data_IF_617933626804
#
_entry.id   IF_617933626804
#
_cell.length_a   1.000
_cell.length_b   1.000
_cell.length_c   1.000
_cell.angle_alpha   90.00
_cell.angle_beta   90.00
_cell.angle_gamma   90.00
#
_symmetry.space_group_name_H-M   'P 1'
#
loop_
_entity.id
_entity.type
_entity.pdbx_description
1 polymer ?
#
# COMPACT_ATOMS: atom_id res chain seq x y z
N UNK A 1 3.60 18.16 -1.67
CA UNK A 1 2.56 19.46 -2.71
C UNK A 1 3.33 20.21 -2.64
N UNK A 2 4.81 20.97 -2.60
CA UNK A 2 5.78 21.82 -3.05
C UNK A 2 5.94 21.19 -4.58
N UNK A 3 6.18 20.09 -4.54
CA UNK A 3 6.64 19.30 -5.88
C UNK A 3 5.64 19.88 -6.77
N UNK A 4 4.25 19.60 -6.62
CA UNK A 4 2.90 19.85 -7.47
C UNK A 4 2.69 20.84 -7.39
N UNK A 5 3.48 22.20 -6.54
CA UNK A 5 3.31 23.70 -7.31
C UNK A 5 2.09 24.34 -6.25
N UNK A 6 1.87 23.43 -5.67
CA UNK A 6 0.61 23.29 -4.66
C UNK A 6 0.90 23.91 -3.65
N UNK A 7 0.05 25.27 -2.73
CA UNK A 7 0.81 26.58 -1.84
C UNK A 7 0.49 24.97 -0.73
N UNK A 8 1.86 24.78 0.50
CA UNK A 8 1.67 24.09 1.54
C UNK A 8 1.95 24.97 2.53
N UNK A 9 1.23 24.65 4.03
CA UNK A 9 1.48 25.33 4.60
C UNK A 9 1.46 24.52 6.26
N UNK A 10 1.95 24.67 7.54
CA UNK A 10 1.96 23.94 8.39
C UNK A 10 0.24 24.03 8.87
N UNK A 11 -0.21 23.13 9.20
CA UNK A 11 -1.78 23.23 9.95
C UNK A 11 -1.93 24.17 11.15
N UNK A 12 -2.69 25.07 11.68
CA UNK A 12 -2.45 25.53 12.74
C UNK A 12 -3.23 24.23 13.86
N UNK A 13 -2.25 24.72 15.06
CA UNK A 13 -2.69 23.84 16.46
C UNK A 13 -4.17 24.72 16.45
N UNK A 14 -5.15 23.47 17.32
CA UNK A 14 -6.59 23.34 17.72
C UNK A 14 -7.07 24.83 18.42
N UNK A 15 -6.50 25.82 18.34
CA UNK A 15 -6.42 26.88 19.28
C UNK A 15 -7.44 28.13 18.66
N UNK A 16 -8.24 28.78 19.07
CA UNK A 16 -9.05 29.23 18.72
C UNK A 16 -8.91 30.81 17.87
N UNK A 17 -7.52 31.63 18.42
CA UNK A 17 -6.69 32.65 17.62
C UNK A 17 -6.34 32.09 16.55
N UNK A 18 -6.13 31.13 16.76
CA UNK A 18 -4.53 30.80 16.13
C UNK A 18 -5.56 30.11 14.30
N UNK A 19 -6.59 29.44 14.39
CA UNK A 19 -7.77 28.48 13.64
C UNK A 19 -8.71 30.30 12.70
N UNK A 20 -8.81 31.02 13.60
CA UNK A 20 -9.67 32.00 12.88
C UNK A 20 -9.13 32.97 11.98
N UNK A 21 -7.48 32.91 12.75
CA UNK A 21 -6.95 33.81 11.68
C UNK A 21 -6.67 33.49 10.54
N UNK A 22 -6.61 31.68 10.74
CA UNK A 22 -6.08 30.95 9.38
C UNK A 22 -6.91 31.01 8.52
N UNK A 23 -8.78 30.54 9.03
CA UNK A 23 -9.48 30.36 8.33
C UNK A 23 -9.94 31.92 7.74
N UNK A 24 -10.01 33.37 8.56
CA UNK A 24 -10.11 33.94 7.62
C UNK A 24 -9.03 34.51 6.76
N UNK A 25 -8.26 34.46 6.76
CA UNK A 25 -7.08 34.37 5.18
C UNK A 25 -7.59 33.24 4.69
N UNK A 26 -7.48 32.22 4.67
CA UNK A 26 -7.72 31.15 3.64
C UNK A 26 -9.21 31.07 3.24
N UNK A 27 -10.33 31.64 3.73
CA UNK A 27 -11.50 31.56 3.22
C UNK A 27 -11.91 30.35 2.13
N UNK A 28 -11.65 28.88 2.82
CA UNK A 28 -11.91 28.07 1.77
C UNK A 28 -13.12 27.98 1.67
N UNK A 29 -13.77 27.14 0.49
CA UNK A 29 -15.05 26.93 0.12
C UNK A 29 -15.46 25.45 0.60
N UNK A 30 -14.32 24.51 0.87
CA UNK A 30 -14.90 23.36 1.55
C UNK A 30 -13.09 22.82 2.31
N UNK A 31 -13.09 22.32 3.25
CA UNK A 31 -12.22 21.72 4.14
C UNK A 31 -12.49 19.94 4.30
N UNK A 32 -11.10 19.71 3.53
CA UNK A 32 -10.95 18.47 3.31
C UNK A 32 -9.81 17.93 4.60
N UNK A 33 -10.33 16.82 5.27
CA UNK A 33 -9.53 16.58 6.16
C UNK A 33 -9.08 14.74 5.53
N UNK A 34 -7.68 14.79 5.73
CA UNK A 34 -7.18 12.93 5.38
C UNK A 34 -6.47 12.15 6.65
N UNK A 35 -7.39 11.21 6.89
CA UNK A 35 -7.35 10.24 7.72
C UNK A 35 -8.06 10.64 8.73
N UNK A 36 -7.23 9.93 10.35
CA UNK A 36 -8.21 9.80 11.14
C UNK A 36 -7.44 11.47 12.05
N UNK A 37 -7.67 12.59 11.49
CA UNK A 37 -7.82 13.95 12.32
C UNK A 37 -8.56 14.43 12.21
N UNK A 38 -8.83 14.32 14.05
CA UNK A 38 -10.23 14.27 14.34
C UNK A 38 -9.86 15.80 15.32
N UNK A 39 -10.68 17.12 14.85
CA UNK A 39 -9.61 18.31 15.42
C UNK A 39 -11.61 19.00 15.95
N UNK A 40 -12.06 19.05 17.11
CA UNK A 40 -13.69 19.73 17.58
C UNK A 40 -13.41 21.30 17.54
N UNK A 41 -12.32 21.70 17.75
CA UNK A 41 -12.19 23.39 17.41
C UNK A 41 -12.32 23.71 15.86
N UNK A 42 -11.51 23.23 15.06
CA UNK A 42 -11.39 23.50 13.57
C UNK A 42 -12.79 23.17 13.18
N UNK A 43 -13.83 22.08 13.32
CA UNK A 43 -14.89 21.48 12.72
C UNK A 43 -15.80 22.49 13.03
N UNK A 44 -15.67 23.15 14.25
CA UNK A 44 -17.00 23.83 14.74
C UNK A 44 -16.98 25.15 14.34
N UNK A 45 -15.50 26.17 13.99
CA UNK A 45 -15.09 27.40 13.94
C UNK A 45 -15.51 27.17 11.89
N UNK A 46 -15.19 26.00 11.73
CA UNK A 46 -15.85 25.84 9.94
C UNK A 46 -16.85 25.56 9.75
N UNK A 47 -17.79 25.37 10.79
CA UNK A 47 -19.71 25.54 10.67
C UNK A 47 -19.91 26.30 11.12
N UNK A 48 -19.32 27.37 11.76
CA UNK A 48 -19.72 28.95 12.36
C UNK A 48 -19.49 29.88 10.96
N UNK A 49 -18.74 29.44 9.83
CA UNK A 49 -18.18 30.45 8.92
C UNK A 49 -19.42 29.64 7.80
N UNK A 50 -20.09 28.62 7.63
CA UNK A 50 -20.77 27.97 6.64
C UNK A 50 -19.73 27.14 5.22
N UNK A 51 -18.84 27.01 6.16
CA UNK A 51 -17.79 25.96 4.97
C UNK A 51 -17.70 24.46 5.37
N UNK A 52 -18.28 24.20 4.57
CA UNK A 52 -18.83 22.58 4.18
C UNK A 52 -17.08 21.85 4.88
N UNK A 53 -17.36 20.41 5.43
CA UNK A 53 -16.32 19.52 5.66
C UNK A 53 -16.36 18.73 5.00
N UNK A 54 -15.40 17.72 4.70
CA UNK A 54 -15.37 16.68 3.89
C UNK A 54 -14.40 15.50 4.91
N UNK A 55 -14.32 13.90 4.78
CA UNK A 55 -12.77 13.70 5.62
C UNK A 55 -12.54 12.74 4.32
N UNK A 56 -11.74 12.26 3.64
CA UNK A 56 -11.45 11.44 2.74
C UNK A 56 -10.25 10.17 3.43
N UNK A 57 -10.40 8.80 2.97
CA UNK A 57 -10.02 7.65 3.65
C UNK A 57 -9.71 8.10 5.18
N UNK A 58 -10.71 8.21 5.86
CA UNK A 58 -10.92 8.08 7.39
C UNK A 58 -10.24 7.14 7.97
N UNK A 59 -9.95 7.16 8.52
CA UNK A 59 -9.08 5.81 9.67
C UNK A 59 -9.67 5.67 11.07
N UNK A 60 -10.70 5.19 11.69
CA UNK A 60 -10.55 5.04 13.33
C UNK A 60 -10.64 3.33 13.82
N UNK A 61 -9.34 3.75 14.28
CA UNK A 61 -8.82 2.71 15.51
C UNK A 61 -10.06 2.03 16.39
N UNK A 62 -9.87 1.18 17.28
CA UNK A 62 -10.35 0.66 18.13
C UNK A 62 -10.20 1.27 19.38
N UNK A 63 -8.64 1.47 19.64
CA UNK A 63 -8.42 2.02 20.74
C UNK A 63 -8.99 4.08 20.73
N UNK A 64 -9.01 4.42 19.30
CA UNK A 64 -9.43 5.55 19.39
C UNK A 64 -10.64 5.84 19.57
N UNK A 65 -11.10 5.25 18.96
CA UNK A 65 -13.04 4.85 19.44
C UNK A 65 -13.36 4.90 20.53
N UNK A 66 -12.53 3.79 21.33
CA UNK A 66 -12.87 3.46 22.37
C UNK A 66 -12.83 4.72 23.36
N UNK A 67 -11.83 5.96 22.87
CA UNK A 67 -11.28 7.19 23.59
C UNK A 67 -12.57 8.17 23.20
N UNK A 68 -12.51 8.50 22.08
CA UNK A 68 -13.49 9.21 22.02
C UNK A 68 -15.02 9.13 22.61
N UNK A 69 -15.48 7.31 21.96
CA UNK A 69 -16.89 7.14 23.14
C UNK A 69 -17.11 7.80 24.43
N UNK A 70 -15.98 8.41 25.13
CA UNK A 70 -16.02 8.83 26.49
C UNK A 70 -16.44 10.23 26.19
N UNK A 71 -16.44 11.24 25.14
CA UNK A 71 -16.70 12.52 25.12
C UNK A 71 -17.87 12.67 23.75
N UNK A 72 -18.89 11.73 23.68
CA UNK A 72 -20.10 11.41 23.18
C UNK A 72 -20.48 13.06 23.05
N UNK A 73 -20.69 14.13 23.78
CA UNK A 73 -20.81 15.15 23.50
C UNK A 73 -19.67 16.41 22.67
N UNK A 74 -18.81 15.67 22.67
CA UNK A 74 -17.52 15.94 21.58
C UNK A 74 -17.97 15.70 20.27
N UNK A 75 -17.36 14.05 20.30
CA UNK A 75 -17.23 13.69 18.80
C UNK A 75 -18.39 13.88 18.28
N UNK A 76 -19.82 13.43 18.08
CA UNK A 76 -21.23 13.17 17.85
C UNK A 76 -21.34 14.61 17.36
N UNK A 77 -21.49 15.69 17.10
CA UNK A 77 -21.54 16.68 16.96
C UNK A 77 -20.26 17.34 15.51
N UNK A 78 -18.95 16.64 16.28
CA UNK A 78 -18.07 16.93 14.63
C UNK A 78 -18.37 16.16 13.35
N UNK A 79 -18.74 14.74 14.13
CA UNK A 79 -18.92 14.41 13.05
C UNK A 79 -20.09 14.47 12.36
N UNK A 80 -21.46 14.70 13.03
CA UNK A 80 -22.96 15.22 12.80
C UNK A 80 -22.73 16.62 11.37
N UNK A 81 -21.36 17.29 11.20
CA UNK A 81 -21.10 19.06 10.52
C UNK A 81 -20.01 17.94 9.88
N UNK A 82 -19.99 16.34 9.03
CA UNK A 82 -19.32 16.10 7.90
C UNK A 82 -20.71 16.16 6.78
N UNK A 83 -19.97 16.60 6.10
CA UNK A 83 -20.97 16.23 4.64
C UNK A 83 -21.04 15.21 3.80
N UNK A 84 -19.49 14.99 3.55
CA UNK A 84 -19.08 13.65 3.05
C UNK A 84 -18.28 13.08 3.64
N UNK A 85 -18.29 11.89 3.79
CA UNK A 85 -16.94 10.90 4.52
C UNK A 85 -16.90 10.01 3.90
N UNK A 86 -15.34 9.64 3.20
CA UNK A 86 -15.11 8.22 2.57
C UNK A 86 -14.13 7.44 3.81
N UNK A 87 -14.73 5.97 4.06
CA UNK A 87 -13.81 5.66 5.10
C UNK A 87 -12.95 4.70 4.95
N UNK A 88 -11.86 4.54 4.98
CA UNK A 88 -10.89 3.30 4.97
C UNK A 88 -10.90 2.29 4.58
N UNK A 89 -11.56 1.87 6.07
CA UNK A 89 -12.30 0.32 5.31
C UNK A 89 -13.29 -0.09 6.74
N UNK A 90 -14.02 -0.96 6.68
CA UNK A 90 -15.08 -1.49 7.22
C UNK A 90 -15.35 -1.29 8.58
N UNK A 91 -13.78 -1.35 8.99
CA UNK A 91 -13.70 -1.39 11.04
C UNK A 91 -14.16 0.16 11.04
N UNK A 92 -13.41 0.86 10.63
CA UNK A 92 -13.52 2.59 10.46
C UNK A 92 -14.73 2.72 10.07
N UNK A 93 -15.51 2.81 9.26
CA UNK A 93 -16.93 2.84 8.96
C UNK A 93 -17.68 2.54 10.19
N UNK A 94 -17.39 1.22 10.14
CA UNK A 94 -18.61 1.39 11.65
C UNK A 94 -18.24 1.72 12.98
N UNK A 95 -16.86 1.90 13.19
CA UNK A 95 -17.13 2.72 14.02
C UNK A 95 -17.33 4.40 14.09
N UNK A 96 -17.11 4.64 13.36
CA UNK A 96 -17.32 6.28 12.74
C UNK A 96 -19.42 6.29 13.10
N UNK A 97 -19.94 5.40 12.00
CA UNK A 97 -21.08 5.14 12.29
C UNK A 97 -21.38 5.65 14.08
N UNK A 98 -20.85 4.50 14.51
CA UNK A 98 -21.16 4.56 16.05
C UNK A 98 -20.88 5.66 16.54
N UNK A 99 -20.27 7.12 16.20
CA UNK A 99 -19.94 7.61 17.13
C UNK A 99 -20.80 8.89 16.42
N UNK A 100 -21.64 8.91 15.56
CA UNK A 100 -22.42 9.71 15.52
C UNK A 100 -22.08 9.94 13.96
N UNK A 101 -21.45 9.54 12.85
CA UNK A 101 -21.82 10.05 11.50
C UNK A 101 -23.05 9.71 11.03
N UNK A 102 -23.17 10.62 10.48
CA UNK A 102 -25.09 10.53 9.45
C UNK A 102 -24.60 9.61 8.45
N UNK A 103 -25.39 8.50 8.53
CA UNK A 103 -25.24 7.92 7.28
C UNK A 103 -25.25 8.46 6.05
N UNK A 104 -26.55 9.76 5.94
CA UNK A 104 -26.17 10.53 4.36
C UNK A 104 -25.03 11.41 4.03
N UNK A 105 -23.90 10.87 4.68
CA UNK A 105 -22.53 11.74 4.76
C UNK A 105 -21.63 10.60 4.36
N UNK A 106 -22.07 9.59 4.39
CA UNK A 106 -21.27 8.36 3.66
C UNK A 106 -20.93 8.07 2.33
N UNK A 107 -19.84 7.84 1.96
CA UNK A 107 -19.86 7.28 0.85
C UNK A 107 -18.99 6.14 0.24
N UNK A 108 -18.91 5.78 -1.07
CA UNK A 108 -18.24 4.37 -0.44
C UNK A 108 -16.57 4.57 -0.15
N UNK A 109 -16.33 3.73 0.41
CA UNK A 109 -14.94 3.03 0.94
C UNK A 109 -13.94 3.64 0.28
N UNK A 110 -12.87 3.98 0.43
CA UNK A 110 -11.60 3.88 -0.52
C UNK A 110 -10.18 4.50 0.43
N UNK A 111 -9.01 3.09 0.26
CA UNK A 111 -8.02 3.29 0.67
C UNK A 111 -7.23 4.09 0.00
N UNK A 112 -6.66 5.22 0.31
CA UNK A 112 -6.21 6.59 -0.49
C UNK A 112 -4.37 6.15 -0.97
N UNK A 113 -4.09 4.62 0.28
CA UNK A 113 -2.90 4.35 0.34
C UNK A 113 -2.76 3.31 -1.25
N UNK A 114 -3.68 2.59 -1.45
CA UNK A 114 -4.44 1.98 -2.52
C UNK A 114 -4.26 2.32 -4.03
N UNK A 115 -4.81 3.98 -3.96
CA UNK A 115 -4.89 4.01 -4.96
C UNK A 115 -4.05 4.50 -6.42
N UNK A 116 -2.71 4.45 -5.55
CA UNK A 116 -1.36 4.65 -6.50
C UNK A 116 -1.10 3.46 -7.60
N UNK A 117 -0.41 2.56 -6.07
CA UNK A 117 -0.49 1.31 -6.45
C UNK A 117 -1.78 0.46 -7.84
N UNK A 118 -2.73 0.75 -7.20
CA UNK A 118 -3.93 0.73 -8.26
C UNK A 118 -3.78 1.00 -9.59
N UNK A 119 -2.99 1.95 -9.87
CA UNK A 119 -3.48 3.19 -11.17
C UNK A 119 -2.28 2.09 -11.92
N UNK A 120 -0.92 1.84 -11.56
CA UNK A 120 0.03 1.36 -12.03
C UNK A 120 -0.20 0.44 -13.21
N UNK A 121 0.52 0.71 -14.28
CA UNK A 121 0.26 0.00 -15.55
C UNK A 121 0.41 -1.52 -15.27
N UNK A 122 -0.14 -2.57 -15.72
CA UNK A 122 0.24 -3.75 -15.47
C UNK A 122 1.16 -4.26 -16.50
N UNK A 123 2.94 -4.70 -16.52
CA UNK A 123 3.64 -5.57 -17.33
C UNK A 123 2.42 -6.42 -17.92
N UNK A 124 2.99 -6.87 -19.46
CA UNK A 124 2.04 -8.20 -19.73
C UNK A 124 2.69 -9.02 -19.68
N UNK A 125 2.02 -10.29 -19.91
CA UNK A 125 2.59 -11.46 -19.59
C UNK A 125 3.27 -12.32 -20.60
N UNK A 126 4.16 -12.17 -19.83
CA UNK A 126 5.64 -13.28 -20.95
C UNK A 126 6.61 -13.88 -20.64
N UNK A 127 6.90 -15.07 -21.63
CA UNK A 127 7.98 -15.97 -21.23
C UNK A 127 9.03 -15.46 -20.55
N UNK A 128 9.69 -13.80 -20.35
CA UNK A 128 10.49 -13.92 -19.80
C UNK A 128 10.23 -13.63 -18.51
N UNK A 129 9.00 -12.89 -18.14
CA UNK A 129 8.66 -12.45 -16.77
C UNK A 129 8.37 -13.72 -15.91
N UNK A 130 7.87 -15.16 -16.69
CA UNK A 130 7.55 -15.94 -16.18
C UNK A 130 8.78 -17.09 -15.58
N UNK A 131 9.92 -16.68 -16.16
CA UNK A 131 11.65 -16.67 -15.53
C UNK A 131 12.01 -16.60 -14.67
N UNK A 132 11.36 -15.35 -13.87
CA UNK A 132 12.21 -13.98 -12.84
C UNK A 132 11.27 -14.38 -11.29
N UNK A 133 11.72 -14.87 -10.95
CA UNK A 133 11.45 -15.11 -9.29
C UNK A 133 12.23 -13.56 -8.35
N UNK A 134 11.36 -13.01 -7.80
CA UNK A 134 11.67 -11.96 -6.85
C UNK A 134 11.61 -12.42 -5.17
N UNK A 135 12.65 -11.98 -4.83
CA UNK A 135 12.86 -12.08 -3.26
C UNK A 135 12.76 -10.68 -2.58
N UNK A 136 11.67 -10.30 -2.63
CA UNK A 136 11.59 -8.50 -2.51
C UNK A 136 11.49 -8.17 -0.91
N UNK A 137 12.77 -7.50 -0.69
CA UNK A 137 13.02 -6.68 0.81
C UNK A 137 13.20 -7.88 1.65
N UNK A 138 14.00 -8.74 1.34
CA UNK A 138 14.81 -9.42 2.48
C UNK A 138 15.23 -9.08 3.52
N UNK A 139 15.04 -9.81 4.79
CA UNK A 139 15.66 -9.37 5.80
C UNK A 139 16.62 -10.30 6.20
N UNK A 140 17.42 -10.53 7.40
CA UNK A 140 18.41 -11.31 7.72
C UNK A 140 17.94 -12.78 8.15
N UNK A 141 18.14 -14.02 8.02
CA UNK A 141 17.92 -15.25 7.73
C UNK A 141 16.90 -15.39 6.97
N UNK A 142 16.39 -14.41 6.28
CA UNK A 142 15.40 -14.61 5.22
C UNK A 142 16.23 -15.22 3.30
N UNK A 143 17.39 -14.99 3.41
CA UNK A 143 18.10 -15.04 2.17
C UNK A 143 18.70 -16.62 1.63
N UNK A 144 19.03 -17.51 2.96
CA UNK A 144 19.35 -18.47 2.49
C UNK A 144 18.45 -19.10 2.20
N UNK A 145 17.16 -19.39 2.80
CA UNK A 145 15.70 -20.40 2.52
C UNK A 145 15.67 -19.89 1.33
N UNK A 146 15.64 -18.96 0.40
CA UNK A 146 15.08 -18.37 -0.56
C UNK A 146 16.32 -18.65 -1.60
N UNK A 147 17.82 -19.08 -1.66
CA UNK A 147 18.82 -19.17 -2.73
C UNK A 147 18.66 -20.67 -2.36
N UNK A 148 18.53 -21.03 -1.32
CA UNK A 148 18.39 -22.94 -0.88
C UNK A 148 17.05 -23.14 -2.38
N UNK A 149 16.12 -22.82 -1.98
CA UNK A 149 14.98 -23.04 -2.67
C UNK A 149 15.47 -22.62 -4.34
N UNK A 150 15.74 -21.91 -4.61
CA UNK A 150 16.28 -21.41 -5.56
C UNK A 150 17.16 -22.46 -6.47
N UNK A 151 18.22 -22.66 -5.52
CA UNK A 151 19.32 -23.67 -6.12
C UNK A 151 19.17 -25.21 -6.42
N UNK A 152 17.84 -25.57 -5.94
CA UNK A 152 17.43 -26.54 -5.89
C UNK A 152 16.79 -26.59 -7.64
N UNK A 153 15.95 -25.51 -7.89
CA UNK A 153 15.47 -25.49 -9.65
C UNK A 153 16.02 -25.45 -10.47
N UNK A 154 17.19 -24.67 -10.03
CA UNK A 154 18.58 -23.95 -11.34
C UNK A 154 19.00 -25.57 -12.83
N UNK A 155 18.82 -26.72 -12.03
CA UNK A 155 19.94 -27.96 -12.53
C UNK A 155 18.79 -28.38 -13.77
N UNK A 156 17.61 -28.34 -13.08
CA UNK A 156 16.53 -28.50 -14.14
C UNK A 156 15.87 -27.48 -15.17
N UNK A 157 16.06 -26.76 -14.84
CA UNK A 157 15.66 -24.95 -15.33
C UNK A 157 16.89 -24.07 -15.50
N UNK A 158 17.39 -24.02 -16.30
CA UNK A 158 19.22 -23.20 -16.17
C UNK A 158 18.19 -21.75 -16.87
N UNK A 159 17.05 -21.77 -17.23
CA UNK A 159 16.66 -20.47 -17.54
C UNK A 159 16.63 -19.18 -16.66
N UNK A 160 15.68 -19.98 -15.70
CA UNK A 160 15.42 -19.11 -14.20
C UNK A 160 16.31 -18.45 -13.54
N UNK A 161 16.12 -16.82 -13.14
CA UNK A 161 16.58 -15.96 -12.30
C UNK A 161 16.45 -15.78 -11.48
N UNK A 162 17.20 -15.55 -10.22
CA UNK A 162 16.36 -14.72 -8.94
C UNK A 162 17.07 -13.09 -9.26
N UNK A 163 15.98 -12.46 -8.80
CA UNK A 163 16.28 -11.41 -8.27
C UNK A 163 16.05 -11.08 -6.38
N UNK A 164 17.24 -10.82 -6.18
CA UNK A 164 17.37 -11.01 -4.33
C UNK A 164 17.78 -9.21 -3.81
N UNK A 165 16.63 -8.52 -3.15
CA UNK A 165 16.62 -7.44 -3.06
C UNK A 165 16.35 -7.02 -1.77
N UNK A 166 17.59 -7.00 -1.00
CA UNK A 166 17.47 -7.18 0.68
C UNK A 166 17.02 -5.61 0.66
N UNK A 167 16.37 -6.00 1.92
CA UNK A 167 15.60 -4.56 2.85
C UNK A 167 16.92 -3.68 3.16
N UNK A 168 17.56 -4.04 3.85
CA UNK A 168 18.79 -3.38 3.81
C UNK A 168 20.01 -3.60 3.09
N UNK A 169 20.48 -2.51 2.07
CA UNK A 169 21.85 -2.58 0.44
C UNK A 169 22.94 -2.77 1.49
N UNK A 170 23.23 -2.41 2.72
CA UNK A 170 24.36 -2.47 3.28
C UNK A 170 24.96 -4.22 3.85
N UNK A 171 23.92 -5.00 3.76
CA UNK A 171 23.89 -6.34 3.52
C UNK A 171 24.12 -7.25 2.34
N UNK A 172 24.46 -6.33 1.62
CA UNK A 172 24.89 -7.15 0.05
C UNK A 172 26.58 -7.59 0.16
N UNK A 173 27.23 -7.61 1.00
CA UNK A 173 28.85 -8.32 1.16
C UNK A 173 28.64 -9.34 1.85
N UNK A 174 27.57 -9.54 2.76
CA UNK A 174 27.58 -10.85 3.07
C UNK A 174 26.36 -11.59 2.95
N UNK A 175 25.28 -11.45 1.77
CA UNK A 175 24.95 -11.90 0.08
C UNK A 175 25.45 -12.42 -0.24
N UNK A 176 26.04 -11.47 -0.62
CA UNK A 176 27.24 -12.14 -1.78
C UNK A 176 28.11 -13.56 -1.47
N UNK A 177 28.83 -13.45 -0.21
CA UNK A 177 29.23 -14.36 0.10
C UNK A 177 28.23 -15.62 0.55
N UNK A 178 26.63 -15.24 0.95
CA UNK A 178 26.67 -16.79 0.81
C UNK A 178 25.48 -17.18 -0.32
N UNK A 179 25.49 -16.14 -1.59
CA UNK A 179 25.43 -16.95 -3.02
C UNK A 179 26.76 -17.84 -2.92
N UNK A 180 27.77 -17.08 -3.32
CA UNK A 180 29.25 -18.03 -3.57
C UNK A 180 29.34 -19.27 -2.74
N UNK A 181 28.86 -19.17 -1.66
CA UNK A 181 29.01 -20.48 -0.62
C UNK A 181 27.64 -21.46 -1.26
N UNK A 182 26.62 -21.29 -2.19
CA UNK A 182 25.95 -22.16 -2.99
C UNK A 182 26.53 -22.33 -4.42
N UNK A 183 27.58 -22.17 -5.01
CA UNK A 183 27.88 -22.51 -5.93
C UNK A 183 26.97 -21.89 -6.99
N UNK A 184 26.42 -20.40 -6.45
CA UNK A 184 25.34 -19.45 -7.79
C UNK A 184 26.42 -18.74 -8.14
N UNK A 185 25.91 -18.53 -9.52
CA UNK A 185 26.32 -17.29 -10.37
C UNK A 185 26.21 -16.30 -10.33
N UNK A 186 26.16 -15.23 -9.88
CA UNK A 186 25.65 -13.92 -9.20
C UNK A 186 26.53 -12.72 -10.18
N UNK A 187 25.12 -11.40 -10.33
CA UNK A 187 26.11 -10.18 -10.54
C UNK A 187 25.25 -9.13 -9.47
N UNK A 188 25.67 -8.02 -9.07
CA UNK A 188 25.43 -7.21 -8.52
C UNK A 188 25.42 -6.06 -9.35
N UNK A 189 24.17 -5.25 -8.57
CA UNK A 189 23.16 -3.88 -9.18
C UNK A 189 24.51 -2.93 -8.34
N UNK A 190 24.71 -2.73 -7.67
CA UNK A 190 25.81 -1.50 -7.24
C UNK A 190 26.73 -1.85 -8.01
N UNK A 191 27.47 -2.88 -8.56
CA UNK A 191 28.05 -3.04 -9.67
C UNK A 191 27.90 -2.50 -10.83
N UNK A 192 27.01 -2.36 -11.36
CA UNK A 192 26.57 -1.79 -12.80
C UNK A 192 25.56 -2.81 -13.00
N UNK A 193 25.43 -4.15 -12.84
CA UNK A 193 24.39 -5.01 -13.20
C UNK A 193 23.04 -4.77 -13.73
N UNK A 194 22.10 -5.34 -14.67
CA UNK A 194 21.15 -4.61 -15.01
C UNK A 194 20.32 -6.26 -14.72
N UNK A 195 21.26 -7.53 -15.02
CA UNK A 195 19.92 -8.79 -14.92
C UNK A 195 20.96 -9.71 -14.40
N UNK A 196 20.48 -10.97 -13.78
CA UNK A 196 21.01 -12.18 -13.41
C UNK A 196 21.31 -13.29 -14.63
N UNK A 197 22.91 -13.56 -14.44
CA UNK A 197 23.08 -14.50 -15.19
C UNK A 197 21.77 -15.53 -15.51
N UNK A 198 21.98 -16.47 -16.18
CA UNK A 198 21.17 -17.47 -16.77
C UNK A 198 21.61 -18.36 -15.46
N UNK A 199 20.15 -19.22 -14.62
CA UNK A 199 20.41 -19.64 -13.51
C UNK A 199 21.11 -19.08 -12.67
N UNK A 200 21.34 -18.12 -12.34
CA UNK A 200 21.79 -17.18 -11.28
C UNK A 200 20.81 -16.20 -10.42
N UNK A 201 22.23 -15.16 -10.10
CA UNK A 201 21.10 -14.19 -9.14
C UNK A 201 21.77 -12.82 -9.47
N UNK A 202 20.80 -11.74 -9.61
CA UNK A 202 21.35 -10.60 -9.40
C UNK A 202 20.54 -9.96 -7.95
N UNK A 203 21.56 -9.62 -7.25
CA UNK A 203 21.91 -9.14 -6.06
C UNK A 203 21.38 -7.98 -6.05
N UNK A 204 20.39 -7.34 -5.96
CA UNK A 204 19.64 -6.29 -6.12
C UNK A 204 19.94 -5.04 -4.82
N UNK A 205 20.92 -4.66 -4.10
CA UNK A 205 21.73 -4.21 -2.96
C UNK A 205 21.59 -2.69 -3.74
N UNK A 206 20.61 -2.14 -4.37
CA UNK A 206 20.41 -0.70 -3.96
C UNK A 206 19.11 0.09 -4.10
N UNK A 207 18.56 1.21 -3.64
CA UNK A 207 17.70 1.72 -3.37
C UNK A 207 16.89 2.49 -4.65
N UNK A 208 15.51 2.35 -4.41
CA UNK A 208 14.70 3.26 -5.42
C UNK A 208 14.37 2.34 -6.67
N UNK A 209 14.88 1.53 -6.46
CA UNK A 209 14.57 0.47 -7.91
C UNK A 209 13.20 -0.71 -8.17
N UNK A 210 12.55 -0.60 -6.70
CA UNK A 210 11.77 -1.92 -6.36
C UNK A 210 10.37 -1.91 -7.80
N UNK A 211 10.18 -0.91 -7.78
CA UNK A 211 8.85 -1.10 -8.87
C UNK A 211 9.54 -1.44 -10.47
N UNK A 212 10.50 -1.27 -10.46
CA UNK A 212 11.35 -1.93 -11.66
C UNK A 212 11.72 -3.20 -11.55
N UNK A 213 11.79 -4.17 -10.34
CA UNK A 213 12.11 -5.80 -10.03
C UNK A 213 10.67 -6.23 -10.22
N UNK A 214 9.90 -5.23 -9.94
CA UNK A 214 8.39 -5.90 -9.57
C UNK A 214 7.57 -6.30 -11.11
N UNK A 215 7.86 -5.39 -11.85
CA UNK A 215 7.77 -5.61 -13.68
C UNK A 215 8.48 -6.23 -14.11
N UNK A 216 9.17 -6.90 -13.61
CA UNK A 216 10.18 -7.95 -14.22
C UNK A 216 10.07 -9.43 -14.15
N UNK A 217 9.56 -9.37 -12.72
CA UNK A 217 8.97 -10.71 -12.25
C UNK A 217 8.05 -11.53 -12.25
N UNK A 218 7.83 -12.55 -11.97
CA UNK A 218 6.45 -13.27 -12.71
C UNK A 218 5.52 -13.46 -11.24
N UNK A 219 6.51 -14.06 -10.13
CA UNK A 219 6.82 -14.86 -8.93
C UNK A 219 7.76 -13.51 -7.59
N UNK A 220 7.00 -13.37 -7.09
CA UNK A 220 6.89 -12.23 -5.95
C UNK A 220 7.37 -13.09 -4.47
N UNK A 221 8.45 -13.50 -3.99
CA UNK A 221 8.25 -13.77 -2.51
C UNK A 221 8.59 -12.65 -2.01
N UNK A 222 7.58 -12.37 -0.81
CA UNK A 222 7.08 -10.88 0.45
C UNK A 222 8.85 -11.25 1.31
N UNK A 223 9.79 -10.40 1.46
CA UNK A 223 10.22 -10.51 2.73
C UNK A 223 9.73 -9.97 3.96
N UNK A 224 9.99 -10.32 5.08
CA UNK A 224 9.74 -9.95 6.27
C UNK A 224 8.74 -10.86 6.85
N UNK A 225 8.18 -11.68 6.19
CA UNK A 225 7.60 -13.07 6.39
C UNK A 225 8.01 -14.28 6.46
N UNK A 226 8.51 -14.62 5.99
CA UNK A 226 9.67 -15.87 6.40
C UNK A 226 10.46 -16.11 7.42
N UNK A 227 10.49 -14.80 8.02
CA UNK A 227 10.97 -14.55 9.44
C UNK A 227 10.23 -13.66 10.27
N UNK A 228 10.40 -13.76 11.64
CA UNK A 228 9.19 -12.80 12.43
C UNK A 228 9.65 -11.61 12.60
N UNK A 229 9.84 -11.04 11.33
CA UNK A 229 9.18 -9.38 11.11
C UNK A 229 7.88 -8.65 10.90
N UNK A 230 7.13 -9.37 10.81
CA UNK A 230 5.63 -9.28 10.46
C UNK A 230 5.48 -9.00 8.93
N UNK A 231 6.20 -8.98 7.65
CA UNK A 231 5.88 -9.16 6.60
C UNK A 231 6.03 -7.72 5.94
N UNK A 232 6.30 -7.59 4.74
CA UNK A 232 6.53 -5.96 3.86
C UNK A 232 4.54 -6.45 3.25
N UNK A 233 4.38 -4.76 2.88
CA UNK A 233 3.14 -5.01 1.83
C UNK A 233 3.15 -5.67 0.59
N UNK A 234 1.98 -6.67 0.44
CA UNK A 234 2.08 -7.62 -1.19
C UNK A 234 0.96 -6.24 -2.06
N UNK A 235 1.19 -5.36 -1.70
CA UNK A 235 -0.07 -4.51 -2.72
C UNK A 235 0.87 -3.61 -3.52
N UNK A 236 2.41 -3.51 -3.60
CA UNK A 236 3.06 -3.39 -4.75
C UNK A 236 3.52 -4.81 -5.58
N UNK A 237 3.88 -5.64 -5.24
CA UNK A 237 3.99 -6.85 -6.37
C UNK A 237 2.44 -7.33 -6.70
N UNK A 238 1.48 -7.06 -6.46
CA UNK A 238 0.24 -6.99 -7.01
C UNK A 238 0.04 -6.18 -7.87
N UNK A 239 0.43 -5.00 -7.83
CA UNK A 239 -0.16 -3.88 -8.66
C UNK A 239 0.73 -4.17 -10.08
N UNK A 240 1.96 -5.08 -10.19
CA UNK A 240 2.80 -5.59 -10.96
C UNK A 240 2.32 -6.78 -11.55
N UNK A 241 1.06 -7.16 -10.44
CA UNK A 241 0.50 -9.00 -11.30
C UNK A 241 1.68 -9.71 -11.10
N UNK A 242 2.26 -9.67 -10.22
CA UNK A 242 3.45 -11.00 -9.16
C UNK A 242 2.29 -12.01 -8.96
N UNK A 243 3.02 -13.51 -9.28
CA UNK A 243 2.28 -14.44 -7.80
C UNK A 243 2.54 -13.93 -6.94
N UNK A 244 2.10 -13.83 -5.28
CA UNK A 244 2.53 -13.76 -4.68
C UNK A 244 2.75 -15.02 -3.44
N UNK A 245 4.09 -14.89 -2.99
CA UNK A 245 4.80 -15.72 -2.06
C UNK A 245 4.79 -15.32 -0.82
N UNK A 246 4.01 -16.07 0.39
CA UNK A 246 4.87 -15.44 1.81
C UNK A 246 4.80 -16.37 2.99
N UNK A 247 5.55 -16.13 3.77
CA UNK A 247 5.92 -17.30 4.86
C UNK A 247 5.00 -16.88 6.08
N UNK A 248 5.20 -17.07 7.52
CA UNK A 248 4.05 -16.94 8.03
C UNK A 248 3.87 -15.97 8.85
N UNK A 249 4.74 -14.73 9.05
CA UNK A 249 4.82 -13.59 9.62
C UNK A 249 4.35 -12.85 9.02
N UNK A 250 2.81 -12.37 9.06
CA UNK A 250 2.01 -11.57 8.50
C UNK A 250 1.86 -10.30 9.45
N UNK A 251 1.60 -9.88 10.52
CA UNK A 251 1.57 -9.42 11.00
C UNK A 251 1.10 -8.07 11.13
N UNK A 252 2.13 -7.28 9.88
CA UNK A 252 1.24 -6.11 9.95
C UNK A 252 0.56 -5.84 8.97
N UNK A 253 0.35 -6.76 8.09
CA UNK A 253 -0.64 -7.39 7.03
C UNK A 253 -1.79 -8.54 6.99
N UNK A 254 -2.40 -8.30 8.05
CA UNK A 254 -3.13 -9.45 8.31
C UNK A 254 -4.00 -9.60 7.42
N UNK A 255 -5.08 -8.92 7.14
CA UNK A 255 -5.91 -8.28 6.75
C UNK A 255 -5.78 -8.61 4.99
N UNK A 256 -4.56 -8.08 4.45
CA UNK A 256 -4.04 -7.69 3.43
C UNK A 256 -3.95 -9.35 2.64
N UNK A 257 -3.18 -10.51 3.45
CA UNK A 257 -2.81 -11.77 3.05
C UNK A 257 -4.03 -12.35 3.39
N UNK A 258 -5.17 -12.37 4.12
CA UNK A 258 -6.25 -12.80 4.37
C UNK A 258 -7.27 -12.80 3.03
N UNK A 259 -7.20 -11.71 2.66
CA UNK A 259 -7.95 -11.36 1.19
C UNK A 259 -7.44 -12.10 -0.22
N UNK A 260 -5.73 -12.18 0.18
CA UNK A 260 -5.47 -12.29 -1.15
C UNK A 260 -5.13 -14.19 -1.20
N UNK A 261 -5.04 -14.37 0.36
CA UNK A 261 -5.12 -16.28 -0.13
C UNK A 261 -6.57 -17.01 -0.15
N UNK A 262 -7.37 -15.85 0.40
CA UNK A 262 -8.68 -15.94 0.11
C UNK A 262 -9.50 -16.38 -1.29
N UNK A 263 -8.95 -15.80 -2.14
CA UNK A 263 -9.09 -15.54 -3.00
C UNK A 263 -7.80 -16.03 -4.31
N UNK A 264 -7.42 -17.05 -3.59
CA UNK A 264 -5.93 -17.37 -4.51
C UNK A 264 -5.24 -17.05 -4.85
N UNK A 265 -5.02 -15.55 -4.58
CA UNK A 265 -3.80 -14.45 -4.92
C UNK A 265 -2.61 -14.45 -4.29
N UNK A 266 -2.52 -15.16 -3.22
CA UNK A 266 -1.19 -15.44 -2.40
C UNK A 266 -1.02 -16.53 -2.07
N UNK A 267 -0.49 -17.17 -2.04
CA UNK A 267 0.33 -18.59 -1.15
C UNK A 267 1.31 -18.32 -0.08
N UNK A 268 0.58 -19.28 0.89
CA UNK A 268 2.31 -19.61 1.93
C UNK A 268 2.89 -20.00 1.67
N UNK A 269 4.50 -19.77 1.73
CA UNK A 269 5.35 -20.58 1.24
C UNK A 269 5.71 -22.32 1.41
N UNK A 270 5.08 -22.80 2.78
CA UNK A 270 5.02 -23.71 3.56
C UNK A 270 6.54 -24.61 3.12
N UNK A 271 6.32 -25.72 2.26
CA UNK A 271 8.38 -25.55 1.08
C UNK A 271 8.45 -24.96 0.15
N UNK A 272 9.62 -23.60 0.16
CA UNK A 272 9.40 -23.35 -0.79
C UNK A 272 10.11 -23.08 -2.18
N UNK A 273 10.82 -24.72 -2.04
CA UNK A 273 11.58 -24.85 -3.13
C UNK A 273 10.46 -25.93 -3.85
N UNK A 274 9.27 -26.51 -2.91
CA UNK A 274 8.27 -26.99 -3.55
C UNK A 274 7.30 -26.47 -4.27
N UNK A 275 7.00 -25.18 -3.45
CA UNK A 275 5.97 -23.48 -4.39
C UNK A 275 6.35 -23.60 -5.72
N UNK A 276 7.80 -23.01 -5.21
CA UNK A 276 8.44 -22.23 -6.62
C UNK A 276 8.89 -23.25 -6.94
N UNK A 277 8.73 -24.35 -7.14
CA UNK A 277 9.03 -25.52 -8.34
C UNK A 277 7.28 -25.75 -9.25
N UNK A 278 6.37 -25.49 -8.19
CA UNK A 278 5.08 -26.09 -8.89
C UNK A 278 4.64 -24.34 -9.94
N UNK A 279 4.81 -23.34 -9.26
CA UNK A 279 4.32 -22.03 -9.93
C UNK A 279 5.32 -21.72 -11.35
N UNK A 280 6.55 -22.18 -11.39
CA UNK A 280 7.94 -21.82 -12.54
C UNK A 280 7.38 -23.21 -13.60
N UNK A 281 6.81 -24.26 -13.24
CA UNK A 281 6.34 -25.47 -14.33
C UNK A 281 4.90 -25.41 -15.02
N UNK A 282 3.89 -24.45 -13.77
CA UNK A 282 2.83 -24.28 -14.48
C UNK A 282 2.58 -22.83 -14.46
N UNK A 283 3.51 -21.87 -15.60
CA UNK A 283 3.20 -20.35 -15.44
C UNK A 283 1.63 -19.71 -15.69
N UNK A 284 0.56 -20.24 -16.52
CA UNK A 284 -0.41 -19.96 -16.49
C UNK A 284 -0.83 -19.75 -14.76
N UNK A 285 -0.94 -20.67 -14.18
CA UNK A 285 -1.44 -20.77 -12.57
C UNK A 285 -0.66 -19.49 -11.73
N UNK A 286 0.74 -19.20 -12.22
CA UNK A 286 1.42 -17.84 -11.75
C UNK A 286 1.07 -16.97 -12.02
N UNK A 287 0.35 -16.46 -13.43
CA UNK A 287 0.04 -15.56 -13.75
C UNK A 287 -1.82 -15.20 -13.32
N UNK A 288 -2.05 -16.56 -13.34
CA UNK A 288 -3.58 -16.52 -12.85
C UNK A 288 -3.60 -15.89 -11.17
N UNK A 289 -2.71 -16.12 -10.87
CA UNK A 289 -2.96 -16.11 -9.68
C UNK A 289 -1.93 -14.35 -9.02
N UNK A 290 -1.15 -13.66 -10.15
CA UNK A 290 -0.75 -12.36 -9.90
C UNK A 290 -2.49 -11.32 -11.06
N UNK A 291 -3.32 -12.14 -11.48
CA UNK A 291 -3.81 -11.18 -12.29
C UNK A 291 -5.44 -10.93 -10.91
N UNK A 292 -5.18 -12.57 -9.97
CA UNK A 292 -6.03 -12.20 -8.60
C UNK A 292 -5.73 -11.55 -8.07
N UNK A 293 -4.38 -11.22 -7.72
CA UNK A 293 -3.84 -10.56 -6.09
C UNK A 293 -3.70 -8.98 -7.08
N UNK A 294 -3.72 -8.86 -8.24
CA UNK A 294 -4.23 -7.32 -8.69
C UNK A 294 -5.39 -6.89 -9.06
N UNK A 295 -7.21 -8.26 -9.06
CA UNK A 295 -7.70 -7.49 -8.95
C UNK A 295 -8.30 -7.10 -7.93
N UNK A 296 -7.82 -7.57 -6.44
CA UNK A 296 -7.80 -7.95 -4.66
C UNK A 296 -7.38 -6.35 -4.70
N UNK A 297 -6.32 -5.87 -5.11
CA UNK A 297 -5.86 -4.60 -5.35
C UNK A 297 -6.62 -3.42 -5.76
N UNK A 298 -6.80 -3.80 -6.80
CA UNK A 298 -8.15 -2.49 -7.40
C UNK A 298 -9.69 -2.63 -6.64
N UNK A 299 -10.02 -3.85 -6.00
CA UNK A 299 -11.28 -3.94 -5.61
C UNK A 299 -11.58 -2.72 -4.14
N UNK A 300 -10.15 -3.45 -3.60
CA UNK A 300 -9.87 -2.70 -1.83
C UNK A 300 -9.44 -1.09 -2.22
N UNK A 301 -9.05 -0.73 -3.62
CA UNK A 301 -8.62 0.48 -3.62
C UNK A 301 -9.92 1.31 -3.76
N UNK A 302 -10.90 0.99 -4.51
CA UNK A 302 -11.95 1.56 -4.72
C UNK A 302 -11.82 2.70 -5.89
N UNK A 303 -13.26 2.81 -6.03
CA UNK A 303 -13.42 4.05 -7.09
C UNK A 303 -13.47 5.65 -6.67
N UNK A 304 -12.29 6.35 -7.00
CA UNK A 304 -12.44 7.63 -5.92
C UNK A 304 -13.23 8.55 -7.11
N UNK A 305 -14.02 8.41 -8.24
CA UNK A 305 -14.75 9.08 -8.88
C UNK A 305 -16.16 9.53 -8.38
N UNK A 306 -16.71 8.60 -7.69
CA UNK A 306 -18.15 9.45 -7.00
C UNK A 306 -17.27 10.24 -5.67
N UNK A 307 -16.23 10.09 -4.94
CA UNK A 307 -15.83 10.96 -3.81
C UNK A 307 -15.42 12.07 -4.51
N UNK A 308 -14.82 12.31 -5.66
CA UNK A 308 -14.48 13.41 -6.66
C UNK A 308 -15.48 13.90 -6.97
N UNK A 309 -16.68 13.22 -7.33
CA UNK A 309 -18.06 14.30 -8.12
C UNK A 309 -18.11 14.54 -6.64
N UNK A 310 -18.35 14.41 -5.68
CA UNK A 310 -19.08 14.85 -4.43
C UNK A 310 -18.48 16.46 -3.78
N UNK A 311 -17.22 15.61 -3.72
CA UNK A 311 -16.38 17.06 -3.25
C UNK A 311 -16.41 18.24 -3.94
N UNK A 312 -16.51 18.32 -5.46
CA UNK A 312 -17.08 19.38 -6.08
C UNK A 312 -18.32 20.05 -6.49
N UNK A 313 -19.23 19.08 -5.95
CA UNK A 313 -20.21 19.44 -5.93
C UNK A 313 -20.07 20.29 -4.41
N UNK A 314 -19.70 19.87 -3.61
CA UNK A 314 -19.56 20.74 -2.14
C UNK A 314 -18.67 21.53 -2.36
N UNK A 315 -17.76 21.95 -3.14
CA UNK A 315 -16.90 23.04 -3.21
C UNK A 315 -17.77 23.82 -4.19
N UNK A 316 -18.68 23.71 -4.64
CA UNK A 316 -19.24 24.60 -5.88
C UNK A 316 -20.97 25.23 -5.39
N UNK A 317 -21.46 24.48 -4.26
CA UNK A 317 -22.78 24.89 -4.39
C UNK A 317 -23.02 25.90 -3.35
N UNK A 318 -24.04 27.06 -3.81
CA UNK A 318 -24.09 28.03 -3.14
C UNK A 318 -24.43 28.00 -1.54
N UNK A 319 -23.60 29.04 -1.33
CA UNK A 319 -23.05 29.69 0.13
C UNK A 319 -21.98 29.38 0.58
N UNK A 320 -20.99 28.98 -0.38
CA UNK A 320 -19.81 29.05 0.02
C UNK A 320 -19.01 30.58 -0.64
N UNK A 321 -17.66 30.99 -0.14
CA UNK A 321 -17.15 32.14 -0.28
C UNK A 321 -16.81 31.81 -2.05
N UNK A 322 -17.14 32.63 -3.31
CA UNK A 322 -16.66 32.66 -4.43
C UNK A 322 -15.16 31.93 -4.59
N UNK A 323 -14.65 31.12 -5.60
CA UNK A 323 -13.49 30.58 -5.22
C UNK A 323 -12.86 31.06 -6.36
N UNK A 324 -12.07 32.15 -6.14
CA UNK A 324 -10.83 32.41 -6.99
C UNK A 324 -9.81 31.31 -7.36
N UNK A 325 -9.27 30.89 -7.97
CA UNK A 325 -8.52 29.73 -8.23
C UNK A 325 -7.32 30.50 -7.93
N UNK A 326 -6.28 30.36 -6.92
CA UNK A 326 -5.10 31.45 -6.67
C UNK A 326 -4.34 29.95 -6.84
#
# INVERSE_FOLDING_TARGET
AQDWGLPARLAPLDLPGALARFLDAARPALAITVEGEFWPLRSRLLAERGIRQAMIGARMSERSAGTWARFPRIIGPMLGRVAALSAQDQGSEARLLNLGLPHRALLPRLDLKLLAPAAQPVPPDSAARDRVILAASTHEGEDGPVLDAFAALRDARPDLRLILAPRHPDRGDAIAALIATRGLSFARRSAGADDAPPGGVLLADTLGEMARWYARAGICIIGGSLQDHGGHTPWEPAAHGCALIHGPHVGNFVEAFDALDGHGAARPAGDLAATLSRLTDTPDEARAMGRAARAVLVDRAGDPAALIARLDDLARAPGGPDIGII
#
